data_IF_034649878686
#
_entry.id   IF_034649878686
#
_cell.length_a   1.000
_cell.length_b   1.000
_cell.length_c   1.000
_cell.angle_alpha   90.00
_cell.angle_beta   90.00
_cell.angle_gamma   90.00
#
_symmetry.space_group_name_H-M   'P 1'
#
loop_
_entity.id
_entity.type
_entity.pdbx_description
1 polymer ?
#
# COMPACT_ATOMS: atom_id res chain seq x y z
N UNK A 1 -5.93 -26.70 -26.95
CA UNK A 1 -5.48 -27.94 -26.14
C UNK A 1 -4.40 -27.94 -25.18
N UNK A 2 -3.17 -26.87 -25.46
CA UNK A 2 -2.41 -26.92 -24.48
C UNK A 2 -2.43 -25.85 -23.52
N UNK A 3 -3.54 -24.74 -23.31
CA UNK A 3 -3.81 -23.60 -22.52
C UNK A 3 -4.25 -24.51 -21.30
N UNK A 4 -5.87 -25.18 -21.41
CA UNK A 4 -5.84 -25.87 -20.18
C UNK A 4 -4.93 -26.87 -19.50
N UNK A 5 -4.13 -27.49 -19.70
CA UNK A 5 -3.48 -28.27 -19.06
C UNK A 5 -2.61 -27.37 -18.12
N UNK A 6 -1.89 -26.07 -18.78
CA UNK A 6 -1.01 -25.66 -17.82
C UNK A 6 -1.99 -24.89 -16.45
N UNK A 7 -2.76 -24.29 -16.78
CA UNK A 7 -3.50 -24.19 -15.62
C UNK A 7 -3.97 -24.62 -15.21
N UNK A 8 -4.63 -25.80 -15.40
CA UNK A 8 -4.93 -27.20 -14.04
C UNK A 8 -3.56 -27.40 -13.33
N UNK A 9 -2.80 -27.50 -13.48
CA UNK A 9 -1.19 -27.80 -12.76
C UNK A 9 -1.24 -26.57 -12.15
N UNK A 10 -1.39 -25.47 -12.57
CA UNK A 10 -1.29 -23.97 -11.47
C UNK A 10 -2.36 -23.85 -10.47
N UNK A 11 -3.18 -24.15 -10.93
CA UNK A 11 -4.69 -24.23 -9.63
C UNK A 11 -4.29 -25.43 -8.56
N UNK A 12 -3.47 -25.84 -8.82
CA UNK A 12 -3.32 -27.13 -7.46
C UNK A 12 -2.32 -26.91 -6.91
N UNK A 13 -1.21 -25.85 -7.11
CA UNK A 13 -0.06 -25.87 -6.83
C UNK A 13 0.13 -24.58 -5.35
N UNK A 14 -0.98 -23.33 -5.22
CA UNK A 14 -1.31 -22.80 -4.52
C UNK A 14 -1.85 -23.29 -3.12
N UNK A 15 -2.38 -24.64 -3.61
CA UNK A 15 -3.58 -24.67 -2.02
C UNK A 15 -2.43 -25.58 -1.56
N UNK A 16 -1.69 -26.56 -2.56
CA UNK A 16 -0.66 -27.48 -2.09
C UNK A 16 0.72 -26.98 -1.40
N UNK A 17 0.95 -25.56 -1.61
CA UNK A 17 1.85 -25.13 -0.94
C UNK A 17 1.35 -24.71 0.54
N UNK A 18 0.17 -23.94 0.37
CA UNK A 18 -0.05 -23.49 2.16
C UNK A 18 -0.51 -24.79 2.02
N UNK A 19 -1.14 -25.81 2.23
CA UNK A 19 -1.03 -26.89 2.89
C UNK A 19 -0.06 -27.26 3.56
N UNK A 20 1.05 -27.73 2.63
CA UNK A 20 2.47 -27.80 3.36
C UNK A 20 2.84 -26.87 4.62
N UNK A 21 2.86 -25.46 4.17
CA UNK A 21 3.99 -24.56 5.06
C UNK A 21 2.76 -24.16 6.65
N UNK A 22 1.39 -24.44 5.88
CA UNK A 22 0.58 -24.69 7.07
C UNK A 22 0.59 -25.67 8.30
N UNK A 23 0.80 -26.40 7.43
CA UNK A 23 1.26 -28.01 8.81
C UNK A 23 3.02 -27.93 9.25
N UNK A 24 3.65 -26.55 9.04
CA UNK A 24 5.08 -26.75 9.55
C UNK A 24 4.23 -25.47 10.47
N UNK A 25 3.37 -25.02 11.06
CA UNK A 25 2.80 -24.30 12.04
C UNK A 25 2.43 -22.52 11.45
N UNK A 26 2.53 -22.49 9.94
CA UNK A 26 2.25 -21.24 9.67
C UNK A 26 0.84 -20.80 9.61
N UNK A 27 0.33 -19.95 10.34
CA UNK A 27 -1.18 -19.66 10.47
C UNK A 27 -1.55 -18.50 8.97
N UNK A 28 -0.35 -17.47 9.12
CA UNK A 28 -0.87 -16.29 8.51
C UNK A 28 -0.41 -15.94 7.03
N UNK A 29 -0.91 -15.99 6.48
CA UNK A 29 -0.76 -15.90 4.47
C UNK A 29 -1.60 -14.82 3.65
N UNK A 30 -0.26 -13.83 3.59
CA UNK A 30 -0.57 -12.92 2.53
C UNK A 30 -0.51 -12.86 1.34
N UNK A 31 -1.57 -13.00 0.67
CA UNK A 31 -1.35 -13.98 -1.28
C UNK A 31 -1.81 -12.84 -1.90
N UNK A 32 -0.55 -12.24 -2.87
CA UNK A 32 -0.86 -11.80 -3.97
C UNK A 32 -2.04 -11.98 -4.96
N UNK A 33 -2.63 -11.28 -5.33
CA UNK A 33 -4.04 -11.99 -6.23
C UNK A 33 -3.15 -11.72 -7.62
N UNK A 34 -2.04 -11.96 -8.15
CA UNK A 34 -1.34 -12.09 -9.72
C UNK A 34 -0.21 -13.76 -9.49
N UNK A 35 -0.64 -14.08 -10.74
CA UNK A 35 0.17 -14.89 -11.39
C UNK A 35 1.54 -14.26 -11.48
N UNK A 36 2.69 -14.68 -10.75
CA UNK A 36 4.16 -14.17 -11.15
C UNK A 36 4.53 -14.89 -12.37
N UNK A 37 5.27 -14.16 -13.37
CA UNK A 37 5.74 -14.52 -14.85
C UNK A 37 7.10 -14.75 -14.32
N UNK A 38 7.63 -15.70 -14.31
CA UNK A 38 9.57 -15.96 -13.91
C UNK A 38 10.58 -15.13 -15.44
N UNK A 39 9.69 -15.36 -16.44
CA UNK A 39 10.83 -15.32 -17.81
C UNK A 39 10.12 -14.36 -18.28
N UNK A 40 10.70 -13.39 -18.61
CA UNK A 40 10.33 -12.15 -19.77
C UNK A 40 9.81 -10.77 -18.98
N UNK A 41 9.61 -11.06 -17.71
CA UNK A 41 8.71 -9.76 -16.80
C UNK A 41 9.90 -9.78 -15.98
N UNK A 42 10.06 -8.37 -15.50
CA UNK A 42 10.57 -7.70 -14.51
C UNK A 42 9.59 -7.55 -13.11
N UNK A 43 10.38 -7.83 -11.70
CA UNK A 43 9.69 -7.55 -11.03
C UNK A 43 8.07 -6.51 -10.52
N UNK A 44 8.40 -5.20 -11.40
CA UNK A 44 7.66 -3.89 -11.74
C UNK A 44 6.52 -5.06 -12.48
N UNK A 45 6.94 -5.34 -13.95
CA UNK A 45 5.92 -5.50 -14.80
C UNK A 45 5.07 -6.83 -13.86
N UNK A 46 5.89 -7.42 -13.48
CA UNK A 46 4.87 -8.77 -12.61
C UNK A 46 3.70 -7.52 -11.86
N UNK A 47 4.14 -7.09 -10.96
CA UNK A 47 3.04 -6.39 -10.50
C UNK A 47 1.99 -5.35 -11.43
N UNK A 48 2.17 -4.98 -12.44
CA UNK A 48 1.30 -4.74 -13.11
C UNK A 48 0.37 -5.39 -13.96
N UNK A 49 1.21 -5.99 -15.06
CA UNK A 49 0.74 -6.89 -16.60
C UNK A 49 -0.23 -8.00 -16.09
N UNK A 50 0.49 -8.97 -15.20
CA UNK A 50 -0.60 -10.18 -15.46
C UNK A 50 -1.60 -9.80 -14.35
N UNK A 51 -3.19 -10.69 -14.59
CA UNK A 51 -4.17 -10.18 -14.54
C UNK A 51 -4.28 -10.23 -12.83
N UNK A 52 -4.85 -9.89 -12.50
CA UNK A 52 -5.60 -9.84 -11.01
C UNK A 52 -6.59 -11.19 -10.74
N UNK A 53 -6.21 -12.00 -10.25
CA UNK A 53 -7.37 -12.95 -9.93
C UNK A 53 -8.09 -13.00 -8.44
N UNK A 54 -8.57 -12.38 -7.90
CA UNK A 54 -9.11 -12.38 -6.35
C UNK A 54 -9.71 -13.53 -5.79
N UNK A 55 -10.42 -14.46 -6.96
CA UNK A 55 -11.23 -15.27 -6.87
C UNK A 55 -10.50 -16.74 -6.22
N UNK A 56 -9.32 -16.62 -6.69
CA UNK A 56 -8.48 -17.70 -6.35
C UNK A 56 -7.99 -17.75 -5.10
N UNK A 57 -7.69 -16.64 -4.23
CA UNK A 57 -7.44 -15.87 -2.74
C UNK A 57 -8.92 -16.19 -2.23
N UNK A 58 -9.75 -15.68 -2.81
CA UNK A 58 -11.22 -16.70 -1.35
C UNK A 58 -11.14 -18.13 -1.95
N UNK A 59 -11.13 -18.63 -3.04
CA UNK A 59 -10.61 -20.01 -2.73
C UNK A 59 -9.83 -20.92 -2.21
N UNK A 60 -8.69 -20.36 -1.40
CA UNK A 60 -7.63 -20.44 -0.47
C UNK A 60 -8.37 -20.00 0.78
N UNK A 61 -8.91 -19.42 0.86
CA UNK A 61 -10.03 -19.40 2.76
C UNK A 61 -11.01 -20.05 2.82
N UNK A 62 -11.66 -21.08 1.19
CA UNK A 62 -12.72 -21.27 1.64
C UNK A 62 -12.21 -22.81 1.76
N UNK A 63 -11.04 -23.37 1.49
CA UNK A 63 -10.31 -24.47 1.33
C UNK A 63 -9.75 -24.70 2.74
N UNK A 64 -8.94 -23.30 3.40
CA UNK A 64 -8.21 -23.30 4.85
C UNK A 64 -9.39 -22.22 5.54
N UNK A 65 -10.54 -22.82 6.00
CA UNK A 65 -11.26 -21.57 7.05
C UNK A 65 -10.10 -21.42 8.51
N UNK A 66 -9.30 -22.08 8.88
CA UNK A 66 -8.85 -22.13 9.98
C UNK A 66 -7.78 -20.98 9.97
N UNK A 67 -7.53 -20.73 8.86
CA UNK A 67 -6.25 -19.73 8.38
C UNK A 67 -6.73 -18.64 8.46
N UNK A 68 -5.59 -18.07 8.64
CA UNK A 68 -5.85 -16.46 8.60
C UNK A 68 -4.85 -15.98 6.82
N UNK A 69 -6.00 -15.43 5.97
CA UNK A 69 -6.37 -15.67 4.68
C UNK A 69 -5.94 -13.45 4.57
N UNK A 70 -4.88 -12.91 4.20
CA UNK A 70 -4.91 -11.83 3.60
C UNK A 70 -4.70 -11.45 2.43
N UNK A 71 -5.74 -10.54 1.23
CA UNK A 71 -5.56 -10.74 0.15
C UNK A 71 -4.65 -9.03 -0.27
N UNK A 72 -3.77 -9.26 -1.11
CA UNK A 72 -2.80 -8.22 -1.76
C UNK A 72 -3.05 -8.14 -3.28
N UNK A 73 -2.79 -6.90 -3.80
CA UNK A 73 -2.69 -6.88 -5.07
C UNK A 73 -4.15 -5.78 -5.59
N UNK A 74 -2.97 -4.85 -6.58
CA UNK A 74 -4.12 -3.59 -7.05
C UNK A 74 -5.39 -2.99 -6.37
N UNK A 75 -5.55 -2.98 -4.85
CA UNK A 75 -6.70 -2.71 -4.28
C UNK A 75 -6.48 -1.23 -3.98
N UNK A 76 -7.23 -0.37 -4.92
CA UNK A 76 -7.06 1.08 -4.37
C UNK A 76 -7.95 2.06 -4.06
N UNK A 77 -9.00 1.62 -3.71
CA UNK A 77 -9.99 2.24 -2.97
C UNK A 77 -10.61 1.35 -1.40
N UNK A 78 -11.40 1.56 -0.64
CA UNK A 78 -12.04 1.65 0.23
C UNK A 78 -13.42 0.49 0.41
N UNK A 79 -14.02 0.65 -1.13
CA UNK A 79 -15.01 0.21 -1.15
C UNK A 79 -14.68 -1.69 -1.36
N UNK A 80 -13.64 -1.76 -2.43
CA UNK A 80 -13.02 -3.00 -2.86
C UNK A 80 -12.74 -3.53 -1.67
N UNK A 81 -11.64 -2.94 -1.02
CA UNK A 81 -11.32 -3.57 0.34
C UNK A 81 -12.32 -3.75 1.67
N UNK A 82 -13.32 -2.98 1.68
CA UNK A 82 -14.91 -3.99 2.71
C UNK A 82 -15.13 -5.15 1.91
N UNK A 83 -15.42 -4.58 0.29
CA UNK A 83 -15.54 -6.38 0.11
C UNK A 83 -15.46 -7.19 -0.04
N UNK A 84 -14.05 -7.07 -0.11
CA UNK A 84 -12.79 -8.36 0.58
C UNK A 84 -12.91 -8.73 1.31
N UNK A 85 -12.99 -7.75 2.46
CA UNK A 85 -13.12 -8.21 4.12
C UNK A 85 -14.34 -9.08 4.49
N UNK A 86 -15.27 -9.33 3.52
CA UNK A 86 -16.37 -10.71 4.08
C UNK A 86 -16.06 -11.45 3.29
N UNK A 87 -15.00 -11.58 2.66
CA UNK A 87 -14.13 -13.15 2.75
C UNK A 87 -13.18 -13.73 3.01
N UNK A 88 -12.54 -12.97 3.39
CA UNK A 88 -11.00 -13.25 3.75
C UNK A 88 -10.75 -11.93 5.07
N UNK A 89 -9.57 -12.40 5.87
CA UNK A 89 -9.18 -12.02 7.16
C UNK A 89 -8.58 -10.68 7.12
N UNK A 90 -8.20 -10.36 6.00
CA UNK A 90 -7.61 -9.36 5.92
C UNK A 90 -7.13 -8.59 4.68
N UNK A 91 -7.31 -7.25 4.64
CA UNK A 91 -6.60 -6.87 3.21
C UNK A 91 -5.18 -5.55 3.26
N UNK A 92 -3.81 -5.90 2.43
CA UNK A 92 -3.35 -5.28 2.30
C UNK A 92 -3.01 -4.25 1.42
N UNK A 93 -2.74 -3.03 1.38
CA UNK A 93 -3.25 -1.94 0.31
C UNK A 93 -1.45 -1.46 0.54
N UNK A 94 -0.99 -1.27 -0.40
CA UNK A 94 0.60 -1.02 -0.89
C UNK A 94 0.74 0.30 -1.46
N UNK A 95 0.38 0.16 -2.48
CA UNK A 95 0.97 1.00 -3.35
C UNK A 95 -0.02 2.55 -3.16
N UNK A 96 -1.50 2.24 -3.17
CA UNK A 96 -2.15 3.35 -2.77
C UNK A 96 -1.47 3.68 -1.78
N UNK A 97 -1.64 3.49 -0.58
CA UNK A 97 -1.55 4.02 0.30
C UNK A 97 0.11 4.88 0.70
N UNK A 98 0.95 3.95 -0.10
CA UNK A 98 2.09 5.30 -0.63
C UNK A 98 2.05 6.18 -1.19
N UNK A 99 1.55 6.27 -2.38
CA UNK A 99 1.56 6.82 -3.28
C UNK A 99 0.21 8.19 -3.02
N UNK A 100 -0.60 8.01 -2.13
CA UNK A 100 -1.76 8.91 -1.82
C UNK A 100 -1.80 8.51 -0.41
N UNK A 101 -1.20 9.10 0.31
CA UNK A 101 -1.12 8.31 1.96
C UNK A 101 -2.61 8.94 2.45
N UNK A 102 -2.76 10.32 2.69
CA UNK A 102 -4.64 10.64 2.86
C UNK A 102 -5.70 9.20 2.54
N UNK A 103 -5.47 8.50 1.85
CA UNK A 103 -6.44 7.71 1.53
C UNK A 103 -6.50 6.95 2.94
N UNK A 104 -5.91 6.71 3.65
CA UNK A 104 -5.88 5.95 4.96
C UNK A 104 -6.40 6.85 5.96
N UNK A 105 -6.91 8.39 5.76
CA UNK A 105 -7.80 8.77 6.32
C UNK A 105 -9.25 8.57 6.72
N UNK A 106 -9.62 7.90 6.20
CA UNK A 106 -10.66 7.30 5.70
C UNK A 106 -11.04 5.66 6.22
N UNK A 107 -9.79 5.33 6.48
CA UNK A 107 -10.04 3.33 7.01
C UNK A 107 -10.33 3.38 8.69
N UNK A 108 -10.04 4.18 9.48
CA UNK A 108 -10.70 3.90 10.52
C UNK A 108 -12.49 3.92 10.69
N UNK A 109 -12.77 5.25 9.98
CA UNK A 109 -14.33 5.07 9.58
C UNK A 109 -15.07 4.14 9.52
N UNK A 110 -14.43 3.47 7.53
CA UNK A 110 -14.80 2.69 6.65
C UNK A 110 -14.42 1.74 7.13
N UNK A 111 -13.75 1.00 8.03
CA UNK A 111 -13.21 -0.30 7.89
C UNK A 111 -13.49 -0.62 9.47
N UNK A 112 -13.35 0.22 10.16
CA UNK A 112 -13.54 -0.16 11.46
C UNK A 112 -14.50 0.65 12.04
N UNK A 113 -15.37 1.01 11.79
CA UNK A 113 -16.67 2.02 12.25
C UNK A 113 -16.42 3.12 13.42
N UNK A 114 -15.10 3.50 13.21
CA UNK A 114 -14.56 4.84 14.11
C UNK A 114 -15.55 6.03 13.85
N UNK A 115 -15.24 6.87 13.97
CA UNK A 115 -15.83 8.59 13.96
C UNK A 115 -15.15 8.85 12.92
N UNK A 116 -15.51 9.53 11.94
CA UNK A 116 -14.64 10.61 11.26
C UNK A 116 -13.55 11.43 11.30
N UNK A 117 -12.51 10.84 11.18
CA UNK A 117 -11.51 12.03 11.39
C UNK A 117 -12.07 13.62 11.07
N UNK A 118 -11.84 14.41 11.52
CA UNK A 118 -11.87 15.73 10.87
C UNK A 118 -10.57 16.55 10.46
N UNK A 119 -9.53 15.94 10.56
CA UNK A 119 -7.92 15.95 10.33
C UNK A 119 -8.16 16.63 8.34
N UNK A 120 -7.67 17.58 8.29
CA UNK A 120 -7.29 17.34 6.46
C UNK A 120 -6.21 17.00 6.32
N UNK A 121 -5.33 17.53 5.21
CA UNK A 121 -4.01 17.01 4.76
C UNK A 121 -3.00 18.14 5.66
N UNK A 122 -3.38 19.28 5.69
CA UNK A 122 -1.88 20.09 6.19
C UNK A 122 -2.29 19.93 7.74
N UNK A 123 -3.44 19.17 8.29
CA UNK A 123 -3.40 18.74 9.64
C UNK A 123 -2.16 17.96 9.88
N UNK A 124 -2.44 16.44 8.82
CA UNK A 124 -1.72 15.24 8.91
C UNK A 124 -0.24 16.13 9.06
N UNK A 125 0.24 17.21 7.94
CA UNK A 125 1.45 17.70 7.59
C UNK A 125 1.85 18.40 8.88
N UNK A 126 1.13 18.96 9.36
CA UNK A 126 1.55 19.90 10.68
C UNK A 126 1.86 19.18 11.48
N UNK A 127 1.51 17.54 12.09
CA UNK A 127 1.49 16.87 12.99
C UNK A 127 3.23 16.37 12.95
N UNK A 128 3.21 16.12 11.36
CA UNK A 128 4.61 14.80 11.12
C UNK A 128 5.79 16.22 10.88
N UNK A 129 5.41 17.65 10.77
CA UNK A 129 6.20 18.37 10.97
C UNK A 129 7.20 17.91 12.69
N UNK A 130 6.48 17.83 13.73
CA UNK A 130 6.96 18.11 14.86
C UNK A 130 7.96 16.49 15.10
N UNK A 131 7.13 15.50 14.41
CA UNK A 131 8.14 14.26 13.95
C UNK A 131 9.69 14.57 13.33
N UNK A 132 9.06 15.32 11.86
CA UNK A 132 10.79 15.67 11.82
C UNK A 132 11.71 16.48 11.93
N UNK A 133 11.48 17.37 12.79
CA UNK A 133 11.71 18.37 13.66
C UNK A 133 12.92 17.61 14.83
N UNK A 134 12.42 16.57 15.27
CA UNK A 134 12.62 15.51 16.54
C UNK A 134 13.59 14.93 15.36
N UNK A 135 13.41 14.74 14.22
CA UNK A 135 14.57 13.60 13.76
C UNK A 135 15.45 14.37 13.43
N UNK A 136 15.35 15.43 12.73
CA UNK A 136 16.63 16.70 11.91
C UNK A 136 17.93 16.86 13.45
N UNK A 137 17.22 17.41 14.52
CA UNK A 137 17.61 17.14 15.86
C UNK A 137 18.77 15.53 16.21
N UNK A 138 17.95 14.66 15.92
CA UNK A 138 18.97 13.30 16.13
C UNK A 138 19.88 13.05 14.67
N UNK A 139 20.14 14.27 14.00
CA UNK A 139 21.10 14.20 12.68
C UNK A 139 20.59 13.37 11.27
N UNK A 140 19.03 13.08 11.46
CA UNK A 140 18.14 12.27 9.91
C UNK A 140 17.98 12.95 9.09
N UNK A 141 18.70 13.07 8.06
CA UNK A 141 18.59 13.49 6.71
C UNK A 141 17.40 13.95 5.82
N UNK A 142 16.91 15.46 5.81
CA UNK A 142 15.16 15.53 5.55
C UNK A 142 15.06 14.28 4.49
N UNK A 143 15.38 13.93 3.61
CA UNK A 143 15.05 13.41 2.32
C UNK A 143 14.64 12.40 3.07
N UNK A 144 14.79 11.62 4.28
CA UNK A 144 14.48 10.44 4.41
C UNK A 144 13.42 10.02 5.29
N UNK A 145 12.50 11.30 4.97
CA UNK A 145 11.28 11.43 5.85
C UNK A 145 10.25 11.98 4.69
N UNK A 146 11.03 13.08 3.70
CA UNK A 146 10.05 13.89 3.10
C UNK A 146 9.30 12.72 2.32
N UNK A 147 10.31 11.84 1.96
CA UNK A 147 9.99 10.99 0.39
C UNK A 147 8.62 10.44 1.00
N UNK A 148 8.03 10.18 2.22
CA UNK A 148 6.86 9.34 2.33
C UNK A 148 5.62 9.87 2.57
N UNK A 149 5.80 11.32 1.98
CA UNK A 149 4.59 12.76 2.08
C UNK A 149 4.74 13.29 0.93
N UNK A 150 5.70 13.02 -0.11
CA UNK A 150 5.82 13.30 -2.10
C UNK A 150 3.88 12.96 -2.48
N UNK A 151 3.07 12.19 -1.97
CA UNK A 151 1.94 11.83 -2.87
C UNK A 151 0.64 12.66 -1.48
N UNK A 152 1.12 13.31 -0.37
CA UNK A 152 -0.35 13.50 0.65
C UNK A 152 -1.08 14.70 -0.31
N UNK A 153 -0.71 15.40 -1.03
CA UNK A 153 -1.42 16.54 -1.65
C UNK A 153 -1.81 16.17 -3.20
N UNK A 154 -1.66 14.43 -3.17
CA UNK A 154 -2.03 14.21 -4.78
C UNK A 154 -3.98 14.67 -5.05
N UNK A 155 -3.57 14.89 -6.61
CA UNK A 155 -4.95 15.76 -6.86
C UNK A 155 -5.80 16.71 -6.19
N UNK A 156 -4.62 17.17 -5.28
CA UNK A 156 -5.16 18.66 -4.82
C UNK A 156 -4.35 19.89 -6.16
N UNK A 157 -5.18 20.99 -5.94
CA UNK A 157 -4.74 22.20 -6.14
C UNK A 157 -3.24 22.31 -5.80
N UNK A 158 -2.29 22.70 -6.15
CA UNK A 158 -0.87 23.04 -6.38
C UNK A 158 0.32 22.03 -5.69
N UNK A 159 -0.19 20.75 -5.21
CA UNK A 159 -0.27 19.22 -5.05
C UNK A 159 1.18 18.95 -5.73
N UNK A 160 1.21 19.33 -7.16
CA UNK A 160 2.31 19.00 -7.71
C UNK A 160 3.20 19.79 -7.43
N UNK A 161 3.47 21.33 -6.89
CA UNK A 161 4.23 22.18 -7.25
C UNK A 161 5.39 21.75 -5.27
N UNK A 162 3.93 20.98 -4.75
CA UNK A 162 4.48 20.31 -3.22
C UNK A 162 5.27 19.42 -3.82
N UNK A 163 5.38 18.73 -3.85
CA UNK A 163 5.73 17.43 -4.56
C UNK A 163 7.37 17.75 -5.25
N UNK A 164 7.32 18.72 -6.08
CA UNK A 164 8.50 19.11 -6.66
C UNK A 164 9.79 19.82 -5.99
N UNK A 165 8.96 20.98 -5.25
CA UNK A 165 9.36 21.60 -4.56
C UNK A 165 10.64 20.44 -3.54
N UNK A 166 9.66 19.41 -2.65
CA UNK A 166 10.50 18.39 -1.77
C UNK A 166 11.26 18.36 -2.78
N UNK A 167 10.69 17.33 -3.96
CA UNK A 167 11.99 16.32 -4.30
C UNK A 167 13.09 17.19 -4.99
N UNK A 168 13.47 18.69 -5.36
CA UNK A 168 14.47 19.84 -6.10
C UNK A 168 15.14 19.85 -4.47
N UNK A 169 14.61 19.91 -3.34
CA UNK A 169 14.84 20.71 -2.31
C UNK A 169 15.68 19.63 -1.24
N UNK A 170 14.46 18.72 -0.86
CA UNK A 170 14.96 18.21 0.73
C UNK A 170 16.33 17.32 0.84
N UNK A 171 17.05 17.21 -0.62
CA UNK A 171 18.17 16.93 -0.77
C UNK A 171 19.92 17.01 -0.30
N UNK A 172 19.43 18.45 -0.97
CA UNK A 172 20.88 19.38 -0.31
C UNK A 172 21.15 19.72 0.79
N UNK A 173 22.25 19.96 1.03
CA UNK A 173 22.98 20.59 2.74
C UNK A 173 22.74 21.51 3.25
N UNK A 174 22.51 21.13 4.51
CA UNK A 174 21.81 21.94 5.22
C UNK A 174 20.58 22.19 5.23
N UNK A 175 19.47 21.48 4.10
CA UNK A 175 18.20 21.21 4.08
C UNK A 175 17.59 20.97 5.58
N UNK A 176 16.76 21.54 5.70
CA UNK A 176 15.70 21.49 7.13
C UNK A 176 14.12 21.61 6.92
N UNK A 177 13.52 21.95 7.85
CA UNK A 177 12.34 21.93 8.12
C UNK A 177 11.66 23.11 7.39
N UNK A 178 12.49 24.64 7.19
CA UNK A 178 11.99 25.30 5.92
C UNK A 178 11.42 24.50 4.45
N UNK A 179 12.02 23.77 3.76
CA UNK A 179 11.56 22.82 3.01
C UNK A 179 10.42 22.58 2.94
N UNK A 180 9.62 22.16 4.09
CA UNK A 180 8.58 21.47 4.21
C UNK A 180 7.41 22.71 4.52
N UNK A 181 8.20 23.44 5.02
CA UNK A 181 7.10 24.76 5.51
C UNK A 181 6.80 25.74 4.41
N UNK A 182 7.69 25.65 3.30
CA UNK A 182 8.05 26.32 2.02
C UNK A 182 6.88 25.61 1.17
N UNK A 183 6.78 23.92 0.95
CA UNK A 183 6.34 23.00 -0.06
C UNK A 183 4.51 23.90 0.47
N UNK A 184 4.29 23.63 1.67
CA UNK A 184 3.13 23.73 2.65
C UNK A 184 2.43 25.21 1.73
N UNK A 185 3.05 26.01 1.36
CA UNK A 185 2.73 27.10 0.81
C UNK A 185 2.12 27.03 -0.56
N UNK A 186 2.57 26.36 -1.76
CA UNK A 186 1.78 25.56 -2.60
C UNK A 186 0.43 25.27 -2.75
N UNK A 187 0.03 24.87 -1.28
CA UNK A 187 -1.11 23.44 -0.84
C UNK A 187 -2.49 24.49 -0.10
N UNK A 188 -1.75 25.67 -0.05
CA UNK A 188 -2.99 26.60 1.13
C UNK A 188 -3.63 27.18 0.26
#
# INVERSE_FOLDING_TARGET
>A
IRDDLVTGVQTCALPIFIDTISSAGCKTFIIHARKAILNGLTPKENREIPPLNYQRVFAVKETFPDLEIVINGGITNLSDASSFLEKVDGVMIGREAYQNPFFLNEVDEVIFGCSPSKKNRTNHLEEYISYIESELQKGTPLKHMTRHILGLFKSQKGGKQFRRHLSENCHKAGAGINVVTDALKFVN
#
